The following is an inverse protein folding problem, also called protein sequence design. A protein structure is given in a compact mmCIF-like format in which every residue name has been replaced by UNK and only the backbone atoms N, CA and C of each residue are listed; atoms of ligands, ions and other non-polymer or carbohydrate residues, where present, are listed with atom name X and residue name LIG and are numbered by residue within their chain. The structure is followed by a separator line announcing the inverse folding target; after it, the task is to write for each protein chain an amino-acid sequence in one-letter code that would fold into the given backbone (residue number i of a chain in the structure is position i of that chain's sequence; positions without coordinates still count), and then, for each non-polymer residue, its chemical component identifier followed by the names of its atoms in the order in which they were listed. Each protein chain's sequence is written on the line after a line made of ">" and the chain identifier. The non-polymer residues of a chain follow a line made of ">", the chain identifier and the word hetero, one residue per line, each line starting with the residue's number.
data_IF_420644518732
#
_entry.id   IF_420644518732
#
_cell.length_a   1.000
_cell.length_b   1.000
_cell.length_c   1.000
_cell.angle_alpha   90.00
_cell.angle_beta   90.00
_cell.angle_gamma   90.00
#
_symmetry.space_group_name_H-M   'P 1'
#
loop_
_entity.id
_entity.type
_entity.pdbx_description
1 polymer ?
#
# COMPACT_ATOMS: atom_id res chain seq x y z
N UNK A 1 -17.50 6.77 2.27
CA UNK A 1 -17.56 6.03 0.64
C UNK A 1 -18.07 4.90 1.34
N UNK A 2 -18.71 4.27 1.08
CA UNK A 2 -19.65 2.89 1.24
C UNK A 2 -18.73 1.72 0.32
N UNK A 3 -17.97 0.55 1.53
CA UNK A 3 -17.39 -0.47 0.47
C UNK A 3 -18.34 -1.35 0.02
N UNK A 4 -18.11 -2.05 -1.07
CA UNK A 4 -18.93 -3.10 -1.93
C UNK A 4 -17.69 -4.34 -2.03
N UNK A 5 -18.53 -5.41 -2.33
CA UNK A 5 -17.84 -6.58 -2.06
C UNK A 5 -18.41 -7.26 -3.50
N UNK A 6 -17.14 -8.12 -3.93
CA UNK A 6 -17.76 -8.81 -5.41
C UNK A 6 -17.11 -10.18 -4.74
N UNK A 7 -17.77 -11.21 -5.75
CA UNK A 7 -17.32 -12.28 -6.45
C UNK A 7 -16.75 -12.78 -7.85
N UNK A 8 -16.10 -12.77 -8.03
CA UNK A 8 -15.61 -12.18 -10.04
C UNK A 8 -14.50 -12.77 -10.50
N UNK A 9 -14.47 -13.08 -11.76
CA UNK A 9 -13.53 -13.87 -12.54
C UNK A 9 -12.76 -12.88 -13.33
N UNK A 10 -11.42 -12.83 -12.75
CA UNK A 10 -10.08 -12.46 -13.17
C UNK A 10 -10.29 -12.17 -14.69
N UNK A 11 -10.44 -11.04 -15.70
CA UNK A 11 -11.02 -11.14 -17.34
C UNK A 11 -9.11 -10.47 -17.84
N UNK A 12 -8.76 -9.77 -17.26
CA UNK A 12 -7.55 -9.19 -17.37
C UNK A 12 -6.92 -8.43 -16.54
N UNK A 13 -5.53 -8.66 -16.26
CA UNK A 13 -4.72 -8.58 -15.11
C UNK A 13 -3.19 -7.40 -15.93
N UNK A 14 -3.53 -5.67 -15.74
CA UNK A 14 -2.48 -5.76 -16.35
C UNK A 14 -1.45 -5.03 -14.93
N UNK A 15 -0.79 -6.48 -14.43
CA UNK A 15 -0.21 -6.47 -13.39
C UNK A 15 1.38 -6.39 -13.44
N UNK A 16 1.89 -5.96 -14.49
CA UNK A 16 3.01 -5.89 -14.65
C UNK A 16 3.68 -4.52 -15.82
N UNK A 17 2.65 -3.78 -16.48
CA UNK A 17 2.70 -2.72 -17.31
C UNK A 17 2.31 -1.62 -16.29
N UNK A 18 3.46 -0.88 -15.47
CA UNK A 18 3.31 0.28 -14.94
C UNK A 18 2.99 1.47 -15.55
N UNK A 19 2.37 1.74 -16.09
CA UNK A 19 0.97 3.34 -16.34
C UNK A 19 2.23 4.14 -15.12
N UNK A 20 2.58 5.87 -15.29
CA UNK A 20 3.47 5.86 -14.33
C UNK A 20 2.62 5.76 -12.77
N UNK A 21 3.85 5.55 -11.99
CA UNK A 21 3.70 5.78 -10.35
C UNK A 21 2.82 4.53 -10.19
N UNK A 22 2.79 3.15 -10.38
CA UNK A 22 2.62 2.11 -9.55
C UNK A 22 1.19 1.63 -8.99
N UNK A 23 0.53 2.35 -10.28
CA UNK A 23 -0.71 2.24 -10.70
C UNK A 23 -1.52 0.72 -11.24
N UNK A 24 -2.01 -0.03 -10.44
CA UNK A 24 -2.13 -1.61 -11.33
C UNK A 24 -3.92 -1.63 -11.41
N UNK A 25 -4.45 -1.90 -12.55
CA UNK A 25 -5.65 -2.20 -13.25
C UNK A 25 -5.52 -3.79 -13.16
N UNK A 26 -7.10 -4.44 -12.84
CA UNK A 26 -7.53 -5.58 -12.64
C UNK A 26 -9.19 -5.59 -13.46
N UNK A 27 -9.31 -5.99 -14.86
CA UNK A 27 -10.77 -5.88 -15.28
C UNK A 27 -11.25 -7.79 -14.40
N UNK A 28 -12.18 -7.75 -14.20
CA UNK A 28 -12.96 -8.95 -13.83
C UNK A 28 -14.40 -8.39 -13.63
N UNK A 29 -15.37 -9.94 -14.46
CA UNK A 29 -16.40 -10.03 -14.70
C UNK A 29 -17.00 -8.28 -15.02
N UNK A 30 -16.33 -7.77 -16.38
CA UNK A 30 -16.50 -6.66 -17.14
C UNK A 30 -16.91 -5.41 -15.49
N UNK A 31 -16.09 -5.48 -14.67
CA UNK A 31 -15.84 -4.81 -13.70
C UNK A 31 -14.42 -4.17 -14.01
N UNK A 32 -13.98 -3.31 -13.58
CA UNK A 32 -12.50 -2.38 -13.87
C UNK A 32 -12.24 -1.75 -12.19
N UNK A 33 -10.91 -2.56 -11.58
CA UNK A 33 -10.83 -1.97 -9.92
C UNK A 33 -9.20 -1.67 -10.02
N UNK A 34 -9.23 -0.42 -9.85
CA UNK A 34 -7.79 -0.06 -9.35
C UNK A 34 -7.21 -0.21 -8.12
N UNK A 35 -5.61 0.10 -8.14
CA UNK A 35 -4.91 0.35 -6.37
C UNK A 35 -3.86 0.76 -7.18
N UNK A 36 -2.36 1.36 -5.59
CA UNK A 36 -1.67 1.14 -5.78
C UNK A 36 -0.72 -0.23 -5.41
N UNK A 37 0.19 -0.58 -6.18
CA UNK A 37 0.68 -1.72 -5.51
C UNK A 37 1.31 -1.62 -4.28
N UNK A 38 2.30 -0.56 -3.93
CA UNK A 38 2.38 -0.40 -2.53
C UNK A 38 2.07 -0.08 -1.15
N UNK A 39 0.70 -0.04 -1.65
CA UNK A 39 -0.36 -0.28 -0.33
C UNK A 39 -0.68 -1.53 0.33
N UNK A 40 -0.40 -2.80 -0.52
CA UNK A 40 -0.51 -3.76 0.07
C UNK A 40 1.15 -4.72 0.19
N UNK A 41 1.33 -5.08 1.14
CA UNK A 41 2.25 -6.45 1.45
C UNK A 41 1.98 -7.45 0.74
N UNK A 42 2.94 -7.75 -0.11
CA UNK A 42 3.33 -9.41 -0.93
C UNK A 42 2.58 -9.16 -2.12
N UNK A 43 2.23 -7.65 -2.56
CA UNK A 43 1.09 -7.56 -3.67
C UNK A 43 2.35 -8.08 -5.00
N UNK A 44 3.46 -8.13 -5.07
CA UNK A 44 4.22 -8.40 -6.06
C UNK A 44 3.86 -10.23 -6.22
N UNK A 45 3.71 -10.80 -5.23
CA UNK A 45 3.98 -12.41 -5.43
C UNK A 45 2.84 -12.80 -5.61
N UNK A 46 1.65 -12.10 -5.26
CA UNK A 46 0.42 -12.60 -5.99
C UNK A 46 -0.13 -11.97 -6.88
N UNK A 47 0.61 -10.95 -7.53
CA UNK A 47 0.38 -10.13 -9.13
C UNK A 47 0.21 -10.46 -10.33
N UNK A 48 2.03 -11.55 -9.56
CA UNK A 48 3.08 -12.17 -10.78
C UNK A 48 2.12 -13.74 -11.13
N UNK A 49 1.23 -14.38 -9.92
CA UNK A 49 0.38 -15.60 -10.05
C UNK A 49 -0.86 -15.35 -10.40
N UNK A 50 -1.36 -14.41 -10.58
CA UNK A 50 -2.71 -13.91 -11.11
C UNK A 50 -3.28 -14.08 -12.50
N UNK A 51 -4.02 -14.62 -12.82
CA UNK A 51 -4.27 -15.05 -14.34
C UNK A 51 -5.93 -14.86 -14.71
N UNK A 52 -6.06 -14.40 -16.07
CA UNK A 52 -7.38 -14.86 -16.16
C UNK A 52 -7.78 -15.45 -16.08
N UNK A 53 -9.23 -15.87 -15.81
CA UNK A 53 -10.29 -17.18 -15.38
C UNK A 53 -10.11 -17.80 -13.76
N UNK A 54 -9.26 -16.83 -13.34
CA UNK A 54 -9.29 -16.83 -11.47
C UNK A 54 -10.36 -16.32 -10.87
N UNK A 55 -10.76 -17.08 -9.69
CA UNK A 55 -12.12 -16.49 -8.83
C UNK A 55 -11.68 -15.81 -7.75
N UNK A 56 -11.38 -14.57 -7.68
CA UNK A 56 -11.50 -13.56 -6.19
C UNK A 56 -12.80 -13.07 -6.02
N UNK A 57 -12.41 -12.87 -4.93
CA UNK A 57 -13.66 -12.22 -3.62
C UNK A 57 -13.02 -10.46 -4.07
N UNK A 58 -13.02 -9.67 -4.13
CA UNK A 58 -12.77 -8.21 -4.01
C UNK A 58 -13.64 -7.25 -2.87
N UNK A 59 -13.12 -6.71 -1.92
CA UNK A 59 -13.99 -5.50 -1.22
C UNK A 59 -13.19 -3.85 -1.97
N UNK A 60 -14.12 -3.57 -2.79
CA UNK A 60 -13.71 -1.91 -3.75
C UNK A 60 -15.18 -1.08 -3.11
N UNK A 61 -14.68 0.55 -3.19
CA UNK A 61 -15.69 1.36 -3.40
C UNK A 61 -15.89 1.81 -4.70
N UNK A 62 -16.98 2.45 -4.83
CA UNK A 62 -17.40 3.19 -6.38
C UNK A 62 -16.90 4.28 -6.63
N UNK A 63 -15.68 4.69 -7.72
CA UNK A 63 -15.61 6.15 -7.94
C UNK A 63 -16.72 6.57 -8.73
N UNK A 64 -16.22 7.88 -9.31
CA UNK A 64 -17.43 8.61 -10.06
C UNK A 64 -17.38 8.07 -11.46
N UNK A 65 -16.84 7.84 -11.92
CA UNK A 65 -16.53 7.45 -13.08
C UNK A 65 -17.08 5.99 -13.76
N UNK A 66 -17.55 5.06 -12.46
CA UNK A 66 -18.23 4.12 -11.88
C UNK A 66 -17.39 2.84 -12.36
N UNK A 67 -15.71 3.06 -12.04
CA UNK A 67 -15.23 2.03 -12.03
C UNK A 67 -14.93 2.15 -9.99
N UNK A 68 -13.84 1.23 -9.65
CA UNK A 68 -13.83 1.05 -7.88
C UNK A 68 -12.33 0.99 -7.97
N UNK A 69 -12.23 1.67 -6.80
CA UNK A 69 -10.66 1.50 -5.94
C UNK A 69 -10.85 0.40 -4.81
N UNK A 70 -10.19 -1.00 -5.40
CA UNK A 70 -9.77 -1.92 -4.73
C UNK A 70 -9.11 -1.66 -3.03
N UNK A 71 -9.76 -2.16 -1.55
CA UNK A 71 -9.32 -2.35 -0.83
C UNK A 71 -8.79 -3.72 -0.20
N UNK A 72 -8.80 -4.72 -0.61
CA UNK A 72 -8.25 -6.15 -0.65
C UNK A 72 -8.78 -6.93 -2.16
N UNK A 73 -8.13 -8.02 -1.93
CA UNK A 73 -7.98 -9.14 -2.81
C UNK A 73 -8.28 -10.31 -2.27
N UNK A 74 -8.62 -11.62 -2.35
CA UNK A 74 -8.68 -12.61 -2.22
C UNK A 74 -8.95 -13.65 -3.12
N UNK A 75 -7.51 -14.36 -3.42
CA UNK A 75 -7.55 -15.74 -4.27
C UNK A 75 -7.84 -16.59 -2.85
N UNK A 76 -8.86 -18.12 -3.24
CA UNK A 76 -8.37 -19.08 -2.14
C UNK A 76 -7.26 -19.77 -2.17
N UNK A 77 -6.74 -20.07 -3.07
CA UNK A 77 -4.93 -20.30 -3.37
C UNK A 77 -4.26 -19.55 -3.19
N UNK A 78 -4.31 -19.00 -4.17
CA UNK A 78 -3.12 -18.15 -4.51
C UNK A 78 -2.73 -16.85 -3.58
N UNK A 79 -3.60 -15.97 -2.27
CA UNK A 79 -3.25 -15.43 -1.35
C UNK A 79 -4.20 -14.41 -1.46
N UNK A 80 -3.80 -13.43 -1.07
CA UNK A 80 -4.74 -11.98 -0.71
C UNK A 80 -3.40 -10.93 -0.95
N UNK A 81 -4.26 -9.83 -1.12
CA UNK A 81 -3.83 -8.34 -1.09
C UNK A 81 -4.81 -7.40 0.34
N UNK A 82 -4.09 -7.54 1.16
CA UNK A 82 -4.49 -6.73 2.22
C UNK A 82 -3.68 -5.05 2.90
N UNK A 83 -4.32 -4.49 2.89
CA UNK A 83 -3.16 -2.97 2.95
C UNK A 83 -2.61 -2.89 4.14
N UNK A 84 -0.84 -3.08 3.83
CA UNK A 84 -0.38 -3.34 4.87
C UNK A 84 -0.64 -1.82 6.11
N UNK A 85 -1.09 -2.55 7.33
CA UNK A 85 -1.00 -1.57 8.07
C UNK A 85 -0.03 -1.83 9.01
N UNK A 86 1.00 -2.39 8.64
CA UNK A 86 2.06 -2.45 10.08
C UNK A 86 3.09 -1.38 9.63
N UNK A 87 3.14 -0.19 10.39
CA UNK A 87 3.83 0.11 11.08
C UNK A 87 5.33 1.19 10.70
N UNK A 88 5.37 1.42 8.88
CA UNK A 88 6.02 2.06 8.35
C UNK A 88 5.97 3.40 8.23
N UNK A 89 4.93 3.64 8.31
CA UNK A 89 4.75 5.14 8.15
C UNK A 89 5.31 6.19 9.51
N UNK A 90 5.18 4.67 10.76
CA UNK A 90 5.20 5.10 12.09
C UNK A 90 6.80 5.10 12.70
N UNK A 91 7.58 4.23 11.80
CA UNK A 91 9.01 4.20 11.60
C UNK A 91 9.90 5.23 11.00
N UNK A 92 8.87 6.39 10.21
CA UNK A 92 10.02 6.94 9.34
C UNK A 92 9.72 8.19 10.10
N UNK A 93 8.42 8.19 10.81
CA UNK A 93 8.41 9.70 11.76
C UNK A 93 9.64 9.62 13.39
N UNK A 94 9.33 8.12 13.47
CA UNK A 94 10.22 7.98 14.78
C UNK A 94 11.48 8.41 14.32
N UNK A 95 12.08 7.91 13.32
CA UNK A 95 13.11 8.19 12.98
C UNK A 95 13.59 9.29 13.18
N UNK A 96 12.78 10.04 12.37
CA UNK A 96 12.67 11.59 12.25
C UNK A 96 12.78 12.25 13.97
N UNK A 97 12.10 11.51 14.79
CA UNK A 97 12.17 12.37 15.71
C UNK A 97 13.14 12.64 16.96
N UNK A 98 13.68 11.13 16.43
CA UNK A 98 14.98 10.64 16.97
C UNK A 98 16.61 11.49 16.26
N UNK A 99 16.48 11.45 15.11
CA UNK A 99 17.47 12.80 14.85
C UNK A 99 16.88 14.39 15.29
N UNK A 100 16.07 14.62 15.43
CA UNK A 100 15.46 15.81 16.00
C UNK A 100 15.77 16.18 17.78
N UNK A 101 15.80 15.06 18.20
CA UNK A 101 16.45 14.82 19.72
C UNK A 101 17.75 14.94 19.43
N UNK A 102 18.43 14.27 19.13
CA UNK A 102 20.39 14.18 18.58
C UNK A 102 20.48 15.48 18.24
N UNK A 103 20.20 16.28 17.33
CA UNK A 103 20.44 17.67 16.83
C UNK A 103 19.85 18.50 18.57
N UNK A 104 18.99 18.30 18.72
CA UNK A 104 18.93 19.20 20.04
C UNK A 104 19.24 18.67 21.00
N UNK A 105 19.73 18.14 21.86
CA UNK A 105 20.47 17.32 22.60
C UNK A 105 21.68 17.45 22.31
N UNK A 106 22.58 17.93 21.42
CA UNK A 106 23.83 18.28 21.30
C UNK A 106 24.38 19.80 22.19
N UNK A 107 23.46 20.47 22.65
CA UNK A 107 23.80 21.43 23.76
C UNK A 107 23.38 21.44 25.03
N UNK A 108 24.27 21.04 25.91
CA UNK A 108 25.76 21.60 26.40
C UNK A 108 26.37 20.81 27.06
N UNK A 109 27.53 20.79 26.53
CA UNK A 109 28.72 20.50 27.12
C UNK A 109 29.83 21.44 27.05
N UNK A 110 30.01 22.37 26.08
CA UNK A 110 31.14 23.41 25.72
C UNK A 110 30.95 24.55 26.64
N UNK A 111 29.56 25.17 26.93
CA UNK A 111 29.54 26.32 27.62
C UNK A 111 29.98 26.13 29.10
N UNK A 112 30.37 25.20 30.06
CA UNK A 112 30.59 24.85 31.24
C UNK A 112 31.99 24.91 31.30
N UNK A 113 33.41 24.90 30.61
CA UNK A 113 34.57 24.82 30.47
C UNK A 113 35.22 25.97 30.70
N UNK A 114 34.40 27.25 30.22
CA UNK A 114 35.26 28.97 30.38
C UNK A 114 34.55 29.38 31.70
N UNK A 115 34.74 29.40 32.91
CA UNK A 115 34.32 30.37 33.70
C UNK A 115 34.83 30.04 35.03
N UNK A 116 36.86 29.47 35.27
CA UNK A 116 37.21 29.24 36.11
C UNK A 116 39.00 29.56 35.63
N UNK A 117 38.79 31.20 35.79
CA UNK A 117 40.25 31.71 36.59
C UNK A 117 39.93 33.22 37.50
#
# INVERSE_FOLDING_TARGET
>A
MQTQFFDVTVEQCACQQTAPDNLVRIIASGQTFFFYRDDFSDSENLLARLAAGDRVKIGAHRLQDGSYWLHWLLHGTKGRLEPDRTLKYKLKYFALLLLGAVLAGGFPAAFFIMDGE
#
